data_IF_973947099787
#
_entry.id   IF_973947099787
#
_cell.length_a   1.000
_cell.length_b   1.000
_cell.length_c   1.000
_cell.angle_alpha   90.00
_cell.angle_beta   90.00
_cell.angle_gamma   90.00
#
_symmetry.space_group_name_H-M   'P 1'
#
loop_
_entity.id
_entity.type
_entity.pdbx_description
1 polymer ?
#
# COMPACT_ATOMS: atom_id res chain seq x y z
N UNK A 1 16.52 -3.23 6.07
CA UNK A 1 16.37 -3.49 4.38
C UNK A 1 14.86 -2.62 4.06
N UNK A 2 14.25 -1.55 3.24
CA UNK A 2 13.47 -1.29 2.79
C UNK A 2 12.29 -2.30 2.00
N UNK A 3 11.33 -2.27 1.86
CA UNK A 3 10.30 -3.57 1.60
C UNK A 3 9.74 -2.54 0.71
N UNK A 4 8.14 -3.37 0.28
CA UNK A 4 7.34 -2.78 -0.60
C UNK A 4 6.35 -2.69 0.11
N UNK A 5 5.02 -1.35 0.28
CA UNK A 5 4.18 -1.46 0.71
C UNK A 5 3.06 -1.32 -0.52
N UNK A 6 1.78 -2.29 -0.61
CA UNK A 6 0.94 -2.56 -1.88
C UNK A 6 -0.29 -1.46 -1.33
N UNK A 7 -1.11 -0.33 -2.06
CA UNK A 7 -2.39 0.18 -1.66
C UNK A 7 -3.02 -0.43 -1.95
N UNK A 8 -4.20 -0.37 -1.91
CA UNK A 8 -5.36 -1.14 -3.02
C UNK A 8 -5.77 -0.91 -4.28
N UNK A 9 -4.85 -0.25 -5.05
CA UNK A 9 -5.16 0.17 -6.39
C UNK A 9 -3.75 -0.82 -6.95
N UNK A 10 -2.50 -1.02 -6.50
CA UNK A 10 -1.74 -2.06 -6.83
C UNK A 10 -2.47 -3.40 -6.54
N UNK A 11 -3.18 -3.83 -5.17
CA UNK A 11 -4.50 -4.61 -5.03
C UNK A 11 -5.30 -5.28 -6.16
N UNK A 12 -5.73 -4.12 -6.57
CA UNK A 12 -6.63 -4.14 -7.74
C UNK A 12 -6.10 -4.65 -9.14
N UNK A 13 -4.80 -3.55 -9.91
CA UNK A 13 -4.18 -3.96 -10.53
C UNK A 13 -3.23 -5.79 -10.41
N UNK A 14 -3.21 -6.15 -9.95
CA UNK A 14 -2.47 -7.42 -9.49
C UNK A 14 -3.74 -8.72 -9.37
N UNK A 15 -4.83 -8.00 -9.27
CA UNK A 15 -5.95 -8.56 -9.31
C UNK A 15 -6.49 -9.11 -11.24
N UNK A 16 -6.14 -7.80 -11.64
CA UNK A 16 -6.33 -7.46 -13.02
C UNK A 16 -5.31 -8.34 -13.95
N UNK A 17 -3.85 -9.07 -13.23
CA UNK A 17 -2.95 -9.55 -13.91
C UNK A 17 -2.33 -7.96 -14.92
N UNK A 18 -2.39 -6.88 -14.52
CA UNK A 18 -1.74 -5.63 -14.68
C UNK A 18 0.03 -6.61 -14.91
N UNK A 19 0.37 -6.66 -16.07
CA UNK A 19 2.17 -7.04 -16.15
C UNK A 19 2.93 -6.11 -15.47
N UNK A 20 2.61 -4.80 -15.54
CA UNK A 20 3.62 -3.76 -15.08
C UNK A 20 3.85 -4.48 -13.18
N UNK A 21 2.80 -4.30 -12.69
CA UNK A 21 1.71 -4.98 -11.53
C UNK A 21 3.08 -6.15 -10.89
N UNK A 22 2.57 -7.38 -11.99
CA UNK A 22 3.06 -8.68 -11.75
C UNK A 22 4.66 -8.26 -11.88
N UNK A 23 5.35 -7.89 -12.50
CA UNK A 23 6.57 -7.55 -12.48
C UNK A 23 7.29 -7.29 -11.07
N UNK A 24 6.86 -6.01 -10.97
CA UNK A 24 6.74 -5.31 -9.54
C UNK A 24 6.96 -6.32 -8.22
N UNK A 25 6.14 -7.12 -8.00
CA UNK A 25 5.99 -7.94 -7.02
C UNK A 25 6.88 -8.84 -7.38
N UNK A 26 6.89 -9.55 -8.32
CA UNK A 26 7.93 -10.49 -8.79
C UNK A 26 9.16 -9.99 -8.46
N UNK A 27 9.60 -8.48 -8.80
CA UNK A 27 11.54 -8.21 -8.86
C UNK A 27 11.25 -8.37 -7.36
N UNK A 28 10.34 -7.54 -6.28
CA UNK A 28 10.32 -7.14 -5.32
C UNK A 28 10.47 -8.30 -4.23
N UNK A 29 9.92 -9.34 -4.33
CA UNK A 29 9.65 -11.11 -4.22
C UNK A 29 11.41 -11.85 -4.14
N UNK A 30 12.66 -11.55 -5.55
CA UNK A 30 13.29 -12.39 -5.49
C UNK A 30 14.35 -11.22 -5.38
N UNK A 31 14.32 -10.10 -5.20
CA UNK A 31 15.41 -9.25 -4.64
C UNK A 31 15.06 -9.16 -2.54
N UNK A 32 14.31 -10.66 -2.03
CA UNK A 32 14.01 -10.62 -0.99
C UNK A 32 13.42 -9.01 0.13
N UNK A 33 12.85 -8.73 -0.89
CA UNK A 33 12.10 -7.39 0.01
C UNK A 33 11.01 -7.98 0.73
N UNK A 34 10.14 -7.53 1.54
CA UNK A 34 8.92 -7.63 2.25
C UNK A 34 7.92 -6.73 2.08
N UNK A 35 6.95 -7.78 1.26
CA UNK A 35 5.65 -7.02 0.82
C UNK A 35 4.78 -6.85 1.75
N UNK A 36 3.67 -5.18 2.07
CA UNK A 36 3.35 -5.18 3.11
C UNK A 36 1.81 -4.59 2.44
N UNK A 37 1.22 -4.72 3.66
CA UNK A 37 -0.57 -4.16 2.96
C UNK A 37 -1.09 -3.98 4.65
N UNK A 38 -1.18 -2.91 4.72
CA UNK A 38 -1.75 -2.17 5.87
C UNK A 38 -3.46 -2.67 5.74
N UNK A 39 -4.25 -2.99 7.19
CA UNK A 39 -5.76 -3.85 7.04
C UNK A 39 -6.48 -3.01 6.40
N UNK A 40 -6.26 -1.28 6.59
CA UNK A 40 -7.54 -0.70 5.66
C UNK A 40 -7.72 -0.91 4.25
N UNK A 41 -6.32 -1.25 3.78
CA UNK A 41 -5.99 -1.42 2.36
C UNK A 41 -7.26 -2.58 1.67
N UNK A 42 -7.16 -3.78 2.77
CA UNK A 42 -7.99 -4.91 2.77
C UNK A 42 -9.45 -5.01 2.29
N UNK A 43 -10.12 -3.53 3.62
CA UNK A 43 -11.40 -3.54 3.30
C UNK A 43 -12.24 -2.87 2.24
N UNK A 44 -11.38 -2.00 1.65
CA UNK A 44 -11.41 -1.68 0.37
C UNK A 44 -11.43 -2.26 -0.93
N UNK A 45 -10.53 -3.53 -1.13
CA UNK A 45 -10.27 -4.43 -2.16
C UNK A 45 -10.96 -6.35 -1.66
N UNK A 46 -11.18 -6.67 -0.36
CA UNK A 46 -12.10 -7.61 -0.08
C UNK A 46 -13.15 -8.05 -0.36
N UNK A 47 -13.36 -9.12 -1.24
CA UNK A 47 -15.25 -9.15 -1.64
C UNK A 47 -15.67 -10.64 -1.30
N UNK A 48 -14.45 -10.95 -0.74
CA UNK A 48 -14.93 -12.87 -0.47
C UNK A 48 -14.99 -13.71 -1.89
N UNK A 49 -15.03 -14.70 -1.38
CA UNK A 49 -15.13 -16.06 -2.11
C UNK A 49 -14.39 -16.15 -3.28
N UNK A 50 -14.87 -16.41 -4.73
CA UNK A 50 -13.88 -16.70 -5.23
C UNK A 50 -13.33 -15.57 -6.41
N UNK A 51 -14.05 -14.55 -5.94
CA UNK A 51 -13.95 -12.82 -6.17
C UNK A 51 -12.23 -12.37 -5.96
N UNK A 52 -12.23 -12.98 -4.73
CA UNK A 52 -11.02 -12.54 -4.00
C UNK A 52 -9.93 -13.27 -3.93
N UNK A 53 -10.14 -14.45 -4.71
CA UNK A 53 -9.01 -15.49 -4.58
C UNK A 53 -7.40 -15.01 -5.02
N UNK A 54 -7.26 -13.98 -5.81
CA UNK A 54 -5.94 -13.65 -6.75
C UNK A 54 -5.44 -12.90 -5.70
N UNK A 55 -6.42 -11.91 -4.94
CA UNK A 55 -5.40 -11.08 -3.57
C UNK A 55 -5.53 -12.05 -2.17
N UNK A 56 -6.08 -13.49 -2.16
CA UNK A 56 -6.22 -13.90 -1.19
C UNK A 56 -4.80 -14.52 -1.37
N UNK A 57 -4.33 -14.52 -2.72
CA UNK A 57 -2.90 -15.57 -2.65
C UNK A 57 -1.75 -14.69 -2.52
N UNK A 58 -2.51 -13.33 -3.15
CA UNK A 58 -0.82 -12.43 -3.17
C UNK A 58 -0.82 -11.89 -1.14
N UNK A 59 -1.82 -12.19 -0.82
CA UNK A 59 -1.76 -11.52 0.90
C UNK A 59 -1.30 -12.74 1.74
N UNK A 60 -1.30 -14.10 1.03
CA UNK A 60 -0.47 -14.91 1.79
C UNK A 60 1.07 -14.36 1.55
N UNK A 61 1.55 -13.70 0.64
CA UNK A 61 2.91 -13.94 0.66
C UNK A 61 3.28 -12.13 1.09
N UNK A 62 2.59 -11.62 1.78
CA UNK A 62 2.55 -10.11 2.58
C UNK A 62 2.69 -10.27 3.99
N UNK A 63 3.02 -9.40 4.62
CA UNK A 63 3.13 -9.13 5.82
C UNK A 63 1.67 -8.36 6.03
N UNK A 64 1.22 -8.59 6.64
CA UNK A 64 -0.40 -7.78 6.85
C UNK A 64 -0.40 -7.15 7.87
N UNK A 65 -0.46 -5.33 7.91
CA UNK A 65 -0.30 -4.56 9.23
C UNK A 65 -1.22 -4.28 9.69
N UNK A 66 -1.82 -4.54 11.35
CA UNK A 66 -2.84 -3.97 11.52
C UNK A 66 -2.70 -2.49 12.09
N UNK A 67 -4.07 -2.19 11.99
CA UNK A 67 -3.99 -0.79 12.07
C UNK A 67 -4.15 -0.02 13.62
N UNK A 68 -2.55 -0.78 13.94
CA UNK A 68 -2.99 -0.23 15.72
C UNK A 68 -2.74 1.62 15.85
N UNK A 69 -2.95 1.60 17.25
CA UNK A 69 -2.96 3.66 17.75
C UNK A 69 -2.31 4.29 17.04
N UNK A 70 -0.18 3.57 17.48
CA UNK A 70 0.51 4.90 16.85
C UNK A 70 0.34 5.11 15.33
N UNK A 71 -0.03 4.48 14.58
CA UNK A 71 -0.09 3.93 13.42
C UNK A 71 -1.51 5.09 12.87
N UNK A 72 -2.42 4.90 13.59
CA UNK A 72 -3.91 5.65 13.18
C UNK A 72 -3.80 7.30 13.70
N UNK A 73 -2.85 7.33 14.15
CA UNK A 73 -2.66 8.56 15.19
C UNK A 73 -1.81 9.51 13.82
N UNK A 74 -1.03 8.92 13.41
CA UNK A 74 0.37 10.00 12.46
C UNK A 74 -1.01 9.36 11.09
N UNK A 75 -1.41 8.74 10.90
CA UNK A 75 -2.57 9.12 9.79
C UNK A 75 -3.40 9.99 9.59
N UNK A 76 -3.76 10.18 11.05
CA UNK A 76 -5.00 11.03 11.74
C UNK A 76 -4.78 12.41 11.25
N UNK A 77 -2.89 12.49 11.62
CA UNK A 77 -2.31 14.33 11.81
C UNK A 77 -1.77 14.38 10.52
N UNK A 78 -1.78 13.22 9.64
CA UNK A 78 -1.55 13.56 8.35
C UNK A 78 -2.71 14.26 7.44
N UNK A 79 -3.65 13.29 7.73
CA UNK A 79 -5.36 14.50 7.05
C UNK A 79 -5.55 15.10 7.64
N UNK A 80 -5.38 16.03 8.70
CA UNK A 80 -5.35 17.39 9.32
C UNK A 80 -4.35 18.24 8.57
N UNK A 81 -3.34 17.42 8.50
CA UNK A 81 -2.01 18.86 7.36
C UNK A 81 -2.71 18.62 5.81
N UNK A 82 -2.70 17.81 5.15
CA UNK A 82 -3.39 17.42 3.87
C UNK A 82 -4.79 17.56 3.35
N UNK A 83 -5.22 19.13 2.65
CA UNK A 83 -6.36 18.74 2.48
C UNK A 83 -6.76 17.73 1.32
N UNK A 84 -7.71 17.33 1.35
CA UNK A 84 -8.21 16.09 0.88
C UNK A 84 -8.27 14.81 0.65
N UNK A 85 -6.77 13.96 1.61
CA UNK A 85 -6.35 13.27 1.82
C UNK A 85 -7.31 12.28 2.81
N UNK A 86 -7.42 11.16 1.76
CA UNK A 86 -8.34 9.66 2.29
C UNK A 86 -7.49 9.18 3.59
N UNK A 87 -8.29 8.60 4.68
CA UNK A 87 -8.07 7.59 5.35
C UNK A 87 -6.79 6.42 5.08
N UNK A 88 -7.71 5.72 4.32
CA UNK A 88 -6.72 4.73 3.38
C UNK A 88 -5.51 5.09 3.21
N UNK A 89 -5.55 6.21 1.95
CA UNK A 89 -4.02 6.75 1.55
C UNK A 89 -3.11 7.25 2.75
N UNK A 90 -3.57 7.94 3.52
CA UNK A 90 -2.76 7.94 4.75
C UNK A 90 -2.11 7.14 5.33
N UNK A 91 -2.77 6.64 5.84
CA UNK A 91 -2.86 5.35 6.69
C UNK A 91 -1.44 4.53 5.53
N UNK A 92 -1.66 3.69 4.38
CA UNK A 92 -0.43 3.18 3.33
C UNK A 92 0.71 4.21 3.33
N UNK A 93 0.76 5.91 3.44
CA UNK A 93 1.48 6.52 3.32
C UNK A 93 2.49 6.77 4.53
N UNK A 94 1.77 6.50 5.98
CA UNK A 94 2.32 6.67 7.36
C UNK A 94 2.78 5.16 7.34
N UNK A 95 2.31 3.60 6.96
CA UNK A 95 2.74 2.54 6.79
C UNK A 95 3.96 2.36 6.17
N UNK A 96 4.39 3.13 5.14
CA UNK A 96 5.29 3.27 4.36
C UNK A 96 6.44 3.36 4.90
N UNK A 97 6.35 4.59 5.29
CA UNK A 97 7.28 5.90 6.30
C UNK A 97 7.87 5.18 6.71
N UNK A 98 6.69 4.56 7.94
CA UNK A 98 7.73 3.81 9.61
C UNK A 98 8.55 2.95 9.02
N UNK A 99 8.72 2.29 7.92
CA UNK A 99 9.98 1.47 7.61
C UNK A 99 10.70 1.21 6.44
N UNK A 100 10.65 2.75 5.97
CA UNK A 100 11.13 3.57 4.59
C UNK A 100 11.01 2.46 3.70
N UNK A 101 9.78 2.02 3.50
CA UNK A 101 9.29 1.33 1.69
C UNK A 101 9.03 2.61 1.04
N UNK A 102 8.95 1.47 -0.31
CA UNK A 102 8.27 2.60 -1.16
C UNK A 102 7.37 1.46 -1.06
N UNK A 103 5.98 2.47 -1.76
CA UNK A 103 4.33 2.13 -2.12
C UNK A 103 4.45 2.10 -3.50
N UNK A 104 3.79 0.91 -3.75
CA UNK A 104 3.16 0.45 -4.78
C UNK A 104 1.93 1.04 -5.12
N UNK A 105 1.50 1.98 -6.32
CA UNK A 105 0.10 2.41 -6.72
C UNK A 105 -0.41 2.76 -7.83
N UNK A 106 -1.11 2.60 -7.83
CA UNK A 106 -2.22 2.80 -9.46
C UNK A 106 -2.89 3.91 -9.13
N UNK A 107 -2.78 4.69 -8.08
CA UNK A 107 -3.24 5.91 -7.49
C UNK A 107 -2.32 7.10 -7.40
N UNK A 108 -0.91 7.47 -8.28
CA UNK A 108 -0.25 7.93 -8.06
C UNK A 108 -0.40 9.65 -7.57
N UNK A 109 -1.03 10.53 -8.42
CA UNK A 109 -1.06 11.88 -7.64
C UNK A 109 -2.04 11.46 -6.27
N UNK A 110 -2.81 10.87 -6.13
CA UNK A 110 -3.32 11.31 -4.81
C UNK A 110 -2.51 10.77 -3.40
N UNK A 111 -1.50 9.73 -3.63
CA UNK A 111 -0.37 9.14 -2.73
C UNK A 111 0.70 10.69 -3.08
N UNK A 112 0.79 11.40 -4.18
CA UNK A 112 2.11 12.21 -4.64
C UNK A 112 1.74 13.81 -3.60
N UNK A 113 0.13 13.53 -3.30
CA UNK A 113 0.03 14.86 -2.41
C UNK A 113 -0.11 14.35 -0.77
N UNK A 114 0.38 13.30 -0.78
CA UNK A 114 0.55 13.26 0.85
C UNK A 114 2.17 13.40 0.78
N UNK A 115 2.75 13.17 -0.18
CA UNK A 115 4.65 13.47 0.30
C UNK A 115 4.42 14.98 0.73
N UNK A 116 3.82 16.07 0.98
CA UNK A 116 4.04 16.99 1.58
C UNK A 116 4.36 16.75 2.60
N UNK A 117 3.73 15.75 3.51
CA UNK A 117 3.65 15.08 5.07
C UNK A 117 4.64 14.18 4.58
N UNK A 118 4.60 12.98 3.83
CA UNK A 118 5.55 12.26 4.10
C UNK A 118 6.96 12.10 3.14
N UNK A 119 7.63 13.43 2.86
CA UNK A 119 8.52 13.44 2.08
C UNK A 119 9.38 12.60 1.63
N UNK A 120 9.87 11.44 2.51
CA UNK A 120 10.95 10.37 2.20
C UNK A 120 10.31 8.79 1.88
N UNK A 121 9.03 9.30 1.58
CA UNK A 121 8.09 7.92 1.04
C UNK A 121 8.35 8.01 -0.71
N UNK A 122 9.00 6.85 -1.41
CA UNK A 122 8.88 7.23 -2.74
C UNK A 122 7.57 6.03 -3.71
N UNK A 123 7.20 6.27 -4.87
CA UNK A 123 6.02 6.03 -5.05
C UNK A 123 6.59 5.13 -6.17
N UNK A 124 6.19 4.23 -6.68
CA UNK A 124 6.00 3.51 -7.98
C UNK A 124 4.43 3.11 -8.45
N UNK A 125 4.51 3.53 -9.68
CA UNK A 125 3.20 3.28 -10.68
C UNK A 125 3.02 2.01 -11.37
N UNK A 126 2.07 1.41 -11.18
CA UNK A 126 1.69 0.12 -11.69
C UNK A 126 1.08 0.32 -13.27
#
# INVERSE_FOLDING_TARGET
MAGLTLDSGALIAFERQDRRTLTHVKLAQQLGYELTVPTPVIVEVWRGGSRSARIASLLDACVIEPLFSELARVAGEAIAAVKGATVVDAVVMASAASRGDRVLTADFDDLDHLRSYFPNVRLLQT
#
